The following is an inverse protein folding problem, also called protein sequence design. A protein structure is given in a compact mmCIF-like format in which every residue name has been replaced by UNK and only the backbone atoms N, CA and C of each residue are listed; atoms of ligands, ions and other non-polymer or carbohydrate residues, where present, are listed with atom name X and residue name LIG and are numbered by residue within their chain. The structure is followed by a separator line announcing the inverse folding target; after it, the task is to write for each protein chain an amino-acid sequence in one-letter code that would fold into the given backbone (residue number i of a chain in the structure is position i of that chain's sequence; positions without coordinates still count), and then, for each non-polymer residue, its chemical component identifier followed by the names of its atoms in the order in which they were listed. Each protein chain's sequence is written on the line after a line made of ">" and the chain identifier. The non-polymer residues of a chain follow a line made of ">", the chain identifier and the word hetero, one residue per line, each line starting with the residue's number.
data_IF_888926494467
#
_entry.id   IF_888926494467
#
_cell.length_a   1.000
_cell.length_b   1.000
_cell.length_c   1.000
_cell.angle_alpha   90.00
_cell.angle_beta   90.00
_cell.angle_gamma   90.00
#
_symmetry.space_group_name_H-M   'P 1'
#
loop_
_entity.id
_entity.type
_entity.pdbx_description
1 polymer ?
#
# COMPACT_ATOMS: atom_id res chain seq x y z
N UNK A 1 -115.40 -33.05 53.42
CA UNK A 1 -114.43 -32.92 52.23
C UNK A 1 -113.86 -33.63 51.65
N UNK A 2 -114.03 -33.03 50.51
CA UNK A 2 -114.23 -34.43 49.04
C UNK A 2 -112.68 -34.73 48.36
N UNK A 3 -112.58 -36.12 48.87
CA UNK A 3 -111.68 -36.78 47.69
C UNK A 3 -110.67 -36.26 46.44
N UNK A 4 -111.71 -35.41 45.48
CA UNK A 4 -111.54 -34.76 44.38
C UNK A 4 -110.29 -33.52 44.63
N UNK A 5 -110.45 -33.11 45.71
CA UNK A 5 -109.54 -31.55 45.77
C UNK A 5 -107.86 -32.05 46.14
N UNK A 6 -108.22 -33.22 46.86
CA UNK A 6 -106.74 -33.93 47.42
C UNK A 6 -106.03 -34.16 46.11
N UNK A 7 -106.90 -34.89 45.16
CA UNK A 7 -106.11 -35.31 44.15
C UNK A 7 -105.64 -34.31 43.04
N UNK A 8 -106.33 -32.77 43.00
CA UNK A 8 -105.68 -32.46 42.14
C UNK A 8 -104.57 -31.21 42.65
N UNK A 9 -104.42 -31.07 44.13
CA UNK A 9 -103.33 -30.83 45.02
C UNK A 9 -102.25 -31.20 44.40
N UNK A 10 -102.72 -32.86 44.53
CA UNK A 10 -101.34 -33.40 44.59
C UNK A 10 -100.74 -33.46 43.40
N UNK A 11 -101.77 -33.79 42.24
CA UNK A 11 -101.37 -33.44 40.47
C UNK A 11 -100.19 -32.08 40.25
N UNK A 12 -100.53 -30.89 41.24
CA UNK A 12 -100.25 -29.91 40.63
C UNK A 12 -98.95 -29.75 41.80
N UNK A 13 -98.60 -30.27 42.78
CA UNK A 13 -97.37 -30.51 43.19
C UNK A 13 -96.32 -31.30 42.83
N UNK A 14 -96.49 -32.33 42.22
CA UNK A 14 -96.16 -33.23 41.37
C UNK A 14 -95.22 -32.60 40.40
N UNK A 15 -96.30 -32.16 39.72
CA UNK A 15 -95.55 -30.66 37.72
C UNK A 15 -95.06 -30.17 38.91
N UNK A 16 -95.30 -29.24 39.80
CA UNK A 16 -94.17 -28.16 40.05
C UNK A 16 -92.73 -28.54 40.47
N UNK A 17 -92.75 -29.75 41.02
CA UNK A 17 -91.35 -30.40 41.77
C UNK A 17 -90.76 -31.08 40.43
N UNK A 18 -91.19 -31.34 39.59
CA UNK A 18 -90.98 -32.04 38.36
C UNK A 18 -89.88 -30.76 37.73
N UNK A 19 -91.01 -29.78 37.12
CA UNK A 19 -90.36 -28.58 36.83
C UNK A 19 -88.94 -27.46 37.28
N UNK A 20 -89.13 -27.78 39.02
CA UNK A 20 -88.07 -27.61 40.10
C UNK A 20 -86.70 -28.21 39.49
N UNK A 21 -87.01 -29.77 39.72
CA UNK A 21 -85.73 -30.33 39.01
C UNK A 21 -85.36 -30.10 37.98
N UNK A 22 -86.20 -30.28 36.73
CA UNK A 22 -85.89 -29.74 35.51
C UNK A 22 -85.01 -28.31 35.09
N UNK A 23 -85.34 -27.38 36.04
CA UNK A 23 -84.65 -25.81 36.17
C UNK A 23 -83.40 -26.26 37.00
N UNK A 24 -83.26 -26.87 38.14
CA UNK A 24 -82.04 -27.59 38.80
C UNK A 24 -81.06 -28.27 37.82
N UNK A 25 -81.12 -29.65 36.97
CA UNK A 25 -80.62 -29.63 36.00
C UNK A 25 -79.55 -28.91 34.92
N UNK A 26 -81.00 -28.18 34.26
CA UNK A 26 -80.60 -27.39 33.17
C UNK A 26 -78.99 -25.92 33.74
N UNK A 27 -79.46 -25.45 35.08
CA UNK A 27 -78.61 -24.19 35.63
C UNK A 27 -77.56 -25.14 36.01
N UNK A 28 -77.12 -26.27 36.78
CA UNK A 28 -75.43 -26.71 36.65
C UNK A 28 -74.93 -27.26 35.68
N UNK A 29 -75.42 -27.53 34.55
CA UNK A 29 -74.52 -28.05 33.41
C UNK A 29 -74.16 -26.53 33.07
N UNK A 30 -74.38 -25.54 33.03
CA UNK A 30 -73.19 -24.50 32.45
C UNK A 30 -72.35 -24.23 33.44
N UNK A 31 -72.11 -24.65 34.37
CA UNK A 31 -70.98 -24.11 35.54
C UNK A 31 -69.64 -25.24 35.90
N UNK A 32 -70.06 -26.56 35.02
CA UNK A 32 -69.50 -27.66 35.16
C UNK A 32 -68.47 -27.67 33.56
N UNK A 33 -68.67 -26.64 32.63
CA UNK A 33 -68.07 -26.59 32.03
C UNK A 33 -66.18 -25.28 31.81
N UNK A 34 -66.41 -24.50 33.14
CA UNK A 34 -65.37 -23.08 32.99
C UNK A 34 -64.65 -24.28 34.24
N UNK A 35 -63.93 -25.06 34.29
CA UNK A 35 -62.46 -25.26 35.29
C UNK A 35 -61.61 -25.01 34.76
N UNK A 36 -61.33 -23.70 35.42
CA UNK A 36 -60.14 -22.79 35.16
C UNK A 36 -58.75 -23.91 35.14
N UNK A 37 -58.42 -23.89 33.84
CA UNK A 37 -56.74 -25.06 33.75
C UNK A 37 -56.02 -23.56 33.08
N UNK A 38 -55.05 -23.34 34.26
CA UNK A 38 -53.86 -22.23 33.84
C UNK A 38 -53.11 -23.27 32.84
N UNK A 39 -53.30 -23.52 31.78
CA UNK A 39 -51.69 -23.41 30.45
C UNK A 39 -51.21 -22.64 30.42
N UNK A 40 -49.88 -22.34 31.08
CA UNK A 40 -48.80 -21.59 31.10
C UNK A 40 -48.08 -22.48 30.10
N UNK A 41 -48.33 -21.75 28.64
CA UNK A 41 -47.73 -22.43 27.57
C UNK A 41 -46.28 -21.72 27.46
N UNK A 42 -45.43 -22.63 28.26
CA UNK A 42 -44.04 -22.86 28.23
C UNK A 42 -43.39 -22.24 26.80
N UNK A 43 -43.21 -21.36 26.19
CA UNK A 43 -43.27 -20.88 24.98
C UNK A 43 -41.15 -21.70 25.17
N UNK A 44 -41.18 -22.85 24.81
CA UNK A 44 -39.51 -23.39 24.63
C UNK A 44 -39.19 -22.35 23.58
N UNK A 45 -38.30 -21.17 24.34
CA UNK A 45 -37.01 -20.96 23.58
C UNK A 45 -35.84 -21.34 22.88
N UNK A 46 -36.08 -21.95 21.56
CA UNK A 46 -34.96 -22.87 20.63
C UNK A 46 -33.63 -21.90 20.98
N UNK A 47 -33.09 -22.53 21.73
CA UNK A 47 -31.40 -21.56 21.62
C UNK A 47 -30.89 -21.71 20.61
N UNK A 48 -30.24 -20.47 19.83
CA UNK A 48 -30.70 -20.48 18.39
C UNK A 48 -29.05 -20.18 18.42
N UNK A 49 -28.02 -20.42 19.32
CA UNK A 49 -26.86 -19.77 20.01
C UNK A 49 -25.59 -20.54 19.36
N UNK A 50 -24.90 -20.76 18.19
CA UNK A 50 -24.19 -21.71 18.46
C UNK A 50 -22.70 -20.62 17.83
N UNK A 51 -21.43 -21.28 18.33
CA UNK A 51 -20.27 -20.50 18.23
C UNK A 51 -19.58 -21.89 17.15
N UNK A 52 -19.47 -20.72 16.46
CA UNK A 52 -18.47 -20.68 14.91
C UNK A 52 -17.13 -19.83 15.16
N UNK A 53 -16.04 -20.71 14.94
CA UNK A 53 -14.69 -19.86 14.99
C UNK A 53 -14.29 -18.48 15.93
N UNK A 54 -15.00 -19.10 17.21
CA UNK A 54 -14.51 -17.97 18.06
C UNK A 54 -15.62 -16.71 17.82
N UNK A 55 -17.08 -16.93 17.12
CA UNK A 55 -17.76 -15.60 16.82
C UNK A 55 -19.13 -16.58 16.96
N UNK A 56 -20.05 -15.91 18.25
CA UNK A 56 -21.06 -16.35 18.66
C UNK A 56 -22.19 -16.11 17.12
N UNK A 57 -22.78 -16.95 17.11
CA UNK A 57 -23.54 -16.86 15.75
C UNK A 57 -25.16 -17.38 16.33
N UNK A 58 -26.18 -16.50 15.70
CA UNK A 58 -27.78 -16.80 15.91
C UNK A 58 -28.07 -17.21 14.29
N UNK A 59 -28.74 -18.42 14.63
CA UNK A 59 -29.42 -19.07 13.59
C UNK A 59 -31.03 -19.01 13.35
N UNK A 60 -31.18 -17.86 12.48
CA UNK A 60 -32.86 -17.87 12.80
C UNK A 60 -33.31 -18.82 11.22
N UNK A 61 -34.29 -18.73 11.16
CA UNK A 61 -34.52 -19.50 10.06
C UNK A 61 -35.36 -18.89 9.29
N UNK A 62 -35.43 -19.11 7.36
CA UNK A 62 -35.84 -17.96 6.61
C UNK A 62 -36.81 -17.44 6.60
N UNK A 63 -37.78 -17.59 7.33
CA UNK A 63 -39.52 -17.12 7.40
C UNK A 63 -39.26 -16.56 8.79
N UNK A 64 -38.76 -16.60 9.78
CA UNK A 64 -38.38 -15.23 10.96
C UNK A 64 -37.75 -14.52 10.17
N UNK A 65 -36.32 -14.41 9.77
CA UNK A 65 -35.64 -13.60 9.40
C UNK A 65 -36.95 -12.34 8.44
N UNK A 66 -37.87 -13.09 7.74
CA UNK A 66 -38.32 -12.45 6.64
C UNK A 66 -39.59 -11.94 7.40
N UNK A 67 -40.19 -12.19 8.62
CA UNK A 67 -40.90 -11.45 9.45
C UNK A 67 -40.33 -10.91 10.23
N UNK A 68 -39.14 -10.76 10.81
CA UNK A 68 -38.56 -10.12 11.40
C UNK A 68 -38.08 -8.52 10.62
N UNK A 69 -38.10 -8.89 9.07
CA UNK A 69 -37.96 -7.41 8.37
C UNK A 69 -36.60 -7.78 7.76
N UNK A 70 -35.54 -8.34 8.50
CA UNK A 70 -34.37 -8.51 8.40
C UNK A 70 -34.15 -9.12 6.18
N UNK A 71 -33.60 -7.52 6.17
CA UNK A 71 -32.98 -7.37 4.94
C UNK A 71 -31.52 -7.45 4.57
N UNK A 72 -31.22 -8.43 3.38
CA UNK A 72 -29.48 -8.40 3.43
C UNK A 72 -29.16 -7.85 2.31
N UNK A 73 -28.42 -6.96 2.62
CA UNK A 73 -27.80 -5.98 1.94
C UNK A 73 -25.80 -6.56 1.54
N UNK A 74 -26.14 -7.05 0.14
CA UNK A 74 -24.62 -7.46 -0.20
C UNK A 74 -23.41 -6.54 -0.13
N UNK A 75 -22.60 -6.56 0.48
CA UNK A 75 -21.66 -5.31 0.51
C UNK A 75 -21.04 -5.55 -1.05
N UNK A 76 -20.94 -4.50 -1.47
CA UNK A 76 -19.90 -4.28 -2.91
C UNK A 76 -18.80 -3.71 -2.14
N UNK A 77 -17.82 -4.67 -3.08
CA UNK A 77 -16.49 -3.80 -3.18
C UNK A 77 -16.21 -2.52 -2.94
N UNK A 78 -15.45 -1.69 -1.60
CA UNK A 78 -14.79 -0.01 -2.41
C UNK A 78 -13.51 0.02 -2.06
N UNK A 79 -13.42 0.69 -3.21
CA UNK A 79 -12.00 0.98 -3.06
C UNK A 79 -11.42 1.77 -2.34
N UNK A 80 -10.59 1.76 -1.03
CA UNK A 80 -9.99 2.66 -0.46
C UNK A 80 -8.63 3.14 -1.31
N UNK A 81 -8.92 4.64 -1.85
CA UNK A 81 -7.17 5.10 -2.12
C UNK A 81 -6.82 6.23 -1.12
N UNK A 82 -6.39 5.49 0.02
CA UNK A 82 -5.75 6.67 0.81
C UNK A 82 -5.04 7.85 -0.07
N UNK A 83 -5.53 9.21 0.01
CA UNK A 83 -4.57 10.30 -0.54
C UNK A 83 -3.72 10.69 0.97
N UNK A 84 -2.35 10.90 0.63
CA UNK A 84 -0.76 11.37 1.42
C UNK A 84 -0.79 12.80 1.00
N UNK A 85 -1.12 13.89 1.92
CA UNK A 85 0.01 15.18 1.67
C UNK A 85 1.23 14.91 2.13
N UNK A 86 1.89 14.90 1.13
CA UNK A 86 3.46 15.09 1.39
C UNK A 86 4.19 16.30 1.42
N UNK A 87 5.13 17.08 2.00
CA UNK A 87 5.81 17.71 1.76
C UNK A 87 6.94 17.18 0.75
N UNK A 88 7.49 18.79 -0.37
CA UNK A 88 8.17 18.48 -1.12
C UNK A 88 8.81 19.78 -1.44
N UNK A 89 10.07 19.40 -2.11
CA UNK A 89 10.80 20.63 -2.70
C UNK A 89 11.23 20.35 -4.38
N UNK A 90 11.06 21.50 -5.19
CA UNK A 90 11.79 21.32 -6.74
C UNK A 90 13.10 21.41 -6.53
N UNK A 91 14.34 20.18 -6.81
CA UNK A 91 15.45 20.96 -6.57
C UNK A 91 16.03 21.74 -7.99
N UNK A 92 16.59 22.50 -7.95
CA UNK A 92 17.67 22.83 -8.78
C UNK A 92 18.61 22.07 -9.20
N UNK A 93 18.49 21.86 -10.65
CA UNK A 93 19.20 21.09 -11.37
C UNK A 93 20.68 21.87 -11.57
N UNK A 94 21.22 22.75 -11.37
CA UNK A 94 22.06 23.49 -11.51
C UNK A 94 23.42 22.94 -11.42
N UNK A 95 23.50 22.28 -9.92
CA UNK A 95 24.58 21.68 -9.76
C UNK A 95 24.77 20.06 -10.06
N UNK A 96 23.45 19.79 -10.52
CA UNK A 96 23.87 18.52 -11.97
C UNK A 96 24.36 18.83 -13.30
N UNK A 97 24.20 20.05 -13.42
CA UNK A 97 24.69 20.50 -14.83
C UNK A 97 26.21 20.61 -14.75
N UNK A 98 26.88 21.30 -13.56
CA UNK A 98 28.07 21.67 -13.31
C UNK A 98 28.53 20.14 -13.04
N UNK A 99 28.25 19.48 -12.59
CA UNK A 99 28.98 17.85 -12.60
C UNK A 99 29.27 17.29 -13.58
N UNK A 100 28.16 17.47 -14.47
CA UNK A 100 28.35 17.14 -16.11
C UNK A 100 29.39 17.80 -16.99
N UNK A 101 29.43 19.33 -16.65
CA UNK A 101 30.39 19.99 -17.17
C UNK A 101 31.86 19.49 -17.11
N UNK A 102 31.98 19.19 -15.51
CA UNK A 102 33.10 18.76 -15.13
C UNK A 102 34.08 16.90 -15.80
N UNK A 103 32.83 16.31 -15.49
CA UNK A 103 32.82 14.92 -15.59
C UNK A 103 33.27 15.04 -17.28
N UNK A 104 32.80 15.98 -18.55
CA UNK A 104 33.30 15.77 -20.11
C UNK A 104 34.13 16.86 -19.80
N UNK A 105 34.56 17.61 -19.63
CA UNK A 105 36.26 18.18 -19.13
C UNK A 105 37.44 17.08 -18.77
N UNK A 106 37.14 16.40 -17.61
CA UNK A 106 38.34 15.69 -16.96
C UNK A 106 37.99 14.15 -18.50
N UNK A 107 37.25 13.68 -18.86
CA UNK A 107 36.87 13.01 -20.06
C UNK A 107 37.95 13.06 -21.44
N UNK A 108 37.92 14.32 -21.66
CA UNK A 108 38.25 14.86 -22.73
C UNK A 108 39.91 14.85 -22.24
N UNK A 109 40.26 15.20 -21.37
CA UNK A 109 41.66 15.79 -20.85
C UNK A 109 42.05 14.54 -20.72
N UNK A 110 41.81 13.45 -20.35
CA UNK A 110 42.17 12.05 -19.70
C UNK A 110 42.30 11.23 -21.46
N UNK A 111 41.36 11.63 -22.58
CA UNK A 111 41.52 11.11 -23.64
C UNK A 111 43.10 11.91 -24.67
N UNK A 112 43.04 12.87 -24.34
CA UNK A 112 44.25 13.91 -24.71
C UNK A 112 45.59 13.54 -24.05
N UNK A 113 44.95 12.90 -22.76
CA UNK A 113 46.45 12.40 -22.55
C UNK A 113 46.98 11.43 -22.64
N UNK A 114 46.12 10.23 -23.08
CA UNK A 114 46.11 9.35 -23.70
C UNK A 114 46.35 9.14 -24.98
N UNK A 115 46.42 9.89 -25.63
CA UNK A 115 46.99 9.47 -26.67
C UNK A 115 48.33 10.37 -26.95
N UNK A 116 49.09 11.32 -25.70
CA UNK A 116 50.35 11.97 -25.60
C UNK A 116 50.72 10.39 -24.81
N UNK A 117 50.65 9.88 -23.89
CA UNK A 117 51.11 8.49 -23.55
C UNK A 117 51.14 7.72 -24.41
N UNK A 118 50.73 7.06 -25.31
CA UNK A 118 50.71 6.22 -26.26
C UNK A 118 51.98 6.65 -27.25
N UNK A 119 52.02 7.69 -27.85
CA UNK A 119 52.87 8.46 -28.20
C UNK A 119 54.61 8.35 -27.56
N UNK A 120 54.26 8.84 -26.48
CA UNK A 120 55.80 8.86 -25.70
C UNK A 120 55.98 7.30 -25.32
N UNK A 121 54.84 5.78 -25.07
CA UNK A 121 55.55 5.25 -25.11
C UNK A 121 56.04 4.46 -26.05
N UNK A 122 55.73 4.86 -27.52
CA UNK A 122 56.57 4.55 -28.77
C UNK A 122 57.27 5.02 -28.69
N UNK A 123 57.61 6.20 -28.83
CA UNK A 123 58.94 7.25 -28.33
C UNK A 123 60.21 6.64 -27.79
N UNK A 124 59.72 5.66 -26.07
CA UNK A 124 60.51 5.38 -25.51
C UNK A 124 60.52 4.17 -25.87
N UNK A 125 60.14 3.20 -26.37
CA UNK A 125 60.34 2.10 -26.70
C UNK A 125 62.22 1.75 -28.22
N UNK A 126 61.17 3.30 -28.93
CA UNK A 126 62.35 2.99 -30.00
C UNK A 126 63.89 3.82 -29.50
N UNK A 127 63.61 4.85 -28.32
CA UNK A 127 64.56 5.25 -27.71
C UNK A 127 65.32 3.76 -27.32
N UNK A 128 64.94 2.99 -26.55
CA UNK A 128 65.26 2.11 -25.95
C UNK A 128 66.43 1.29 -26.90
N UNK A 129 65.49 0.71 -28.31
CA UNK A 129 65.94 -0.23 -29.25
C UNK A 129 67.20 0.83 -29.66
N UNK A 130 67.26 2.39 -30.33
CA UNK A 130 68.67 2.82 -30.54
C UNK A 130 69.58 3.30 -29.80
N UNK A 131 69.78 3.10 -27.74
CA UNK A 131 70.69 3.21 -26.90
C UNK A 131 71.16 1.37 -27.06
N UNK A 132 70.51 1.25 -26.88
CA UNK A 132 70.83 -1.03 -26.59
C UNK A 132 71.62 -1.53 -27.79
N UNK A 133 70.49 -1.29 -29.04
CA UNK A 133 71.46 -1.93 -30.31
C UNK A 133 72.62 -1.10 -30.87
N UNK A 134 71.84 0.13 -30.94
CA UNK A 134 72.95 0.83 -32.01
C UNK A 134 73.79 2.38 -31.39
N UNK A 135 73.94 2.68 -29.88
CA UNK A 135 74.10 3.32 -29.35
C UNK A 135 74.01 5.01 -30.01
N UNK A 136 72.56 4.72 -30.43
CA UNK A 136 72.84 6.37 -31.67
C UNK A 136 71.94 7.32 -30.83
N UNK A 137 72.20 6.80 -29.96
CA UNK A 137 71.84 8.17 -28.85
C UNK A 137 72.17 8.03 -27.56
N UNK A 138 72.18 9.13 -26.41
CA UNK A 138 72.94 9.45 -25.36
C UNK A 138 72.06 8.96 -24.45
N UNK A 139 72.14 7.97 -22.89
CA UNK A 139 71.47 7.62 -21.93
C UNK A 139 70.75 8.32 -21.40
N UNK A 140 70.99 10.29 -21.20
CA UNK A 140 70.14 11.05 -21.05
C UNK A 140 68.85 11.30 -22.15
N UNK A 141 69.58 11.33 -23.26
CA UNK A 141 67.83 11.63 -24.19
C UNK A 141 67.21 10.34 -24.04
N UNK A 142 67.40 8.92 -23.17
CA UNK A 142 66.51 7.31 -23.20
C UNK A 142 65.40 8.30 -21.94
N UNK A 143 66.56 8.99 -21.08
CA UNK A 143 65.99 9.22 -19.46
C UNK A 143 64.81 10.40 -19.73
N UNK A 144 65.26 11.18 -20.62
CA UNK A 144 64.48 12.34 -20.83
C UNK A 144 62.78 12.06 -21.18
N UNK A 145 62.71 11.00 -22.48
CA UNK A 145 62.00 10.57 -22.60
C UNK A 145 61.16 9.48 -21.71
N UNK A 146 61.97 8.93 -20.86
CA UNK A 146 61.31 8.11 -19.82
C UNK A 146 60.73 9.52 -18.36
N UNK A 147 61.47 9.77 -18.32
CA UNK A 147 60.34 11.28 -17.68
C UNK A 147 59.61 11.56 -17.82
N UNK A 148 59.41 11.79 -19.35
CA UNK A 148 58.07 12.73 -20.02
C UNK A 148 57.17 11.47 -19.71
N UNK A 149 57.23 10.49 -20.11
CA UNK A 149 56.47 9.54 -20.16
C UNK A 149 55.99 8.98 -18.82
N UNK A 150 56.65 8.73 -17.75
CA UNK A 150 56.56 8.80 -16.23
C UNK A 150 55.48 9.87 -16.04
N UNK A 151 55.58 11.09 -16.31
CA UNK A 151 55.10 12.48 -15.73
C UNK A 151 53.41 12.58 -16.31
N UNK A 152 53.39 11.97 -17.68
CA UNK A 152 52.38 12.06 -18.27
C UNK A 152 51.23 10.90 -17.59
N UNK A 153 51.86 9.46 -17.61
CA UNK A 153 51.25 8.26 -16.96
C UNK A 153 50.77 9.14 -15.24
N UNK A 154 51.41 9.78 -14.63
CA UNK A 154 51.25 10.14 -13.05
C UNK A 154 49.82 10.79 -13.05
N UNK A 155 49.79 12.10 -14.40
CA UNK A 155 48.87 12.95 -14.64
C UNK A 155 47.88 12.52 -15.29
N UNK A 156 47.43 11.45 -16.22
CA UNK A 156 46.66 10.50 -15.78
C UNK A 156 45.95 10.03 -14.87
N UNK A 157 46.74 9.27 -14.19
CA UNK A 157 46.39 8.45 -13.16
C UNK A 157 45.79 9.21 -12.04
N UNK A 158 46.04 10.56 -12.31
CA UNK A 158 45.26 11.66 -10.98
C UNK A 158 44.03 12.00 -11.63
N UNK A 159 43.69 12.07 -12.92
CA UNK A 159 42.83 12.18 -13.68
C UNK A 159 41.47 11.25 -13.26
N UNK A 160 41.86 9.80 -13.56
CA UNK A 160 41.13 9.25 -13.16
C UNK A 160 40.74 8.86 -11.67
N UNK A 161 41.71 9.47 -10.61
CA UNK A 161 41.09 9.42 -9.43
C UNK A 161 40.18 10.54 -9.43
N UNK A 162 40.22 11.81 -10.13
CA UNK A 162 39.44 12.53 -9.88
C UNK A 162 38.04 12.37 -10.33
N UNK A 163 38.02 11.95 -11.69
CA UNK A 163 36.69 10.87 -12.43
C UNK A 163 35.91 9.79 -11.17
N UNK A 164 36.73 9.22 -10.50
CA UNK A 164 36.18 8.20 -9.24
C UNK A 164 35.96 9.40 -8.32
N UNK A 165 36.72 9.83 -7.82
CA UNK A 165 36.09 11.35 -6.61
C UNK A 165 34.28 12.02 -7.22
N UNK A 166 34.88 12.26 -8.38
CA UNK A 166 33.23 13.18 -8.52
C UNK A 166 31.98 12.01 -8.93
N UNK A 167 32.16 11.00 -9.36
CA UNK A 167 31.19 9.79 -9.39
C UNK A 167 30.87 9.40 -7.63
N UNK A 168 31.95 9.35 -6.92
CA UNK A 168 31.79 9.29 -5.56
C UNK A 168 30.59 10.24 -5.09
N UNK A 169 31.41 11.98 -5.29
CA UNK A 169 30.41 12.70 -5.04
C UNK A 169 29.16 13.02 -5.93
N UNK A 170 28.78 12.87 -6.92
CA UNK A 170 27.37 12.89 -7.34
C UNK A 170 26.41 11.75 -6.56
N UNK A 171 27.35 10.39 -5.98
CA UNK A 171 26.54 9.19 -5.48
C UNK A 171 25.75 9.96 -4.51
N UNK A 172 26.89 10.59 -3.71
CA UNK A 172 27.09 11.18 -2.31
C UNK A 172 25.64 12.02 -1.98
N UNK A 173 25.57 12.88 -3.36
CA UNK A 173 24.78 14.20 -3.28
C UNK A 173 23.29 13.93 -3.88
N UNK A 174 23.11 13.21 -4.72
CA UNK A 174 21.96 12.99 -5.59
C UNK A 174 21.87 11.47 -5.62
N UNK A 175 22.05 10.68 -4.50
CA UNK A 175 22.17 9.00 -5.05
C UNK A 175 22.37 8.23 -6.83
N UNK A 176 22.26 6.78 -6.44
CA UNK A 176 22.52 6.28 -7.46
C UNK A 176 22.18 6.61 -8.55
N UNK A 177 20.77 6.77 -8.59
CA UNK A 177 19.33 6.65 -9.78
C UNK A 177 20.29 8.03 -10.81
N UNK A 178 20.02 9.11 -9.94
CA UNK A 178 19.91 10.17 -10.63
C UNK A 178 22.25 10.49 -10.95
N UNK A 179 22.81 9.93 -10.51
CA UNK A 179 24.06 9.52 -10.60
C UNK A 179 24.16 8.56 -11.79
N UNK A 180 23.64 7.65 -11.91
CA UNK A 180 23.47 6.77 -13.48
C UNK A 180 23.08 7.28 -14.31
N UNK A 181 22.00 8.46 -14.58
CA UNK A 181 21.90 9.33 -15.78
C UNK A 181 22.61 10.45 -15.56
N UNK A 182 23.34 10.60 -14.65
CA UNK A 182 24.33 11.91 -15.55
C UNK A 182 25.99 11.61 -15.92
N UNK A 183 26.13 9.85 -15.60
CA UNK A 183 27.42 9.54 -15.99
C UNK A 183 26.95 8.83 -17.76
N UNK A 184 25.84 7.99 -17.59
CA UNK A 184 25.61 8.02 -18.81
C UNK A 184 25.06 9.04 -19.89
N UNK A 185 26.06 9.69 -20.76
CA UNK A 185 25.72 10.03 -22.35
C UNK A 185 24.92 10.23 -22.83
N UNK A 186 23.93 9.29 -23.28
CA UNK A 186 22.44 8.93 -23.75
C UNK A 186 21.59 9.11 -23.01
N UNK A 187 21.34 9.28 -22.14
CA UNK A 187 20.52 9.11 -20.48
C UNK A 187 19.13 9.80 -21.09
N UNK A 188 17.99 9.37 -21.23
CA UNK A 188 16.74 10.31 -21.82
C UNK A 188 16.73 11.14 -20.54
N UNK A 189 16.46 10.70 -19.31
CA UNK A 189 15.73 11.55 -17.96
C UNK A 189 17.26 12.49 -17.94
N UNK A 190 18.71 12.45 -17.96
CA UNK A 190 19.62 13.37 -17.38
C UNK A 190 18.95 14.82 -18.89
N UNK A 191 18.67 14.09 -20.41
CA UNK A 191 18.82 15.45 -21.23
C UNK A 191 17.18 15.95 -21.06
N UNK A 192 16.14 15.91 -20.28
CA UNK A 192 15.11 15.64 -20.04
C UNK A 192 15.08 16.95 -18.86
N UNK A 193 15.71 16.74 -17.65
CA UNK A 193 16.26 17.72 -17.27
C UNK A 193 17.19 18.97 -17.36
N UNK A 194 18.07 18.68 -18.29
CA UNK A 194 18.98 19.84 -18.71
C UNK A 194 17.92 20.59 -19.60
N UNK A 195 17.14 19.86 -21.03
CA UNK A 195 16.47 20.55 -21.01
C UNK A 195 15.11 21.61 -20.78
N UNK A 196 15.01 21.51 -19.19
CA UNK A 196 13.36 21.79 -18.40
C UNK A 196 12.37 21.39 -19.11
N UNK A 197 12.47 20.20 -19.31
CA UNK A 197 11.30 19.09 -20.00
C UNK A 197 11.37 18.27 -18.65
N UNK A 198 11.99 17.75 -17.80
CA UNK A 198 11.30 17.45 -16.48
C UNK A 198 12.27 18.42 -15.34
N UNK A 199 11.39 18.32 -14.03
CA UNK A 199 12.07 18.48 -12.83
C UNK A 199 12.72 17.28 -11.73
N UNK A 200 13.09 17.61 -10.63
CA UNK A 200 13.39 16.58 -9.98
C UNK A 200 12.83 17.01 -8.80
N UNK A 201 11.91 16.57 -8.09
CA UNK A 201 11.27 16.44 -6.59
C UNK A 201 11.89 15.70 -5.84
N UNK A 202 12.22 16.55 -4.67
CA UNK A 202 12.56 15.67 -3.22
C UNK A 202 11.28 15.69 -2.74
N UNK A 203 10.86 14.89 -2.22
CA UNK A 203 9.75 14.86 -1.39
C UNK A 203 9.69 14.27 0.32
N UNK A 204 9.53 14.57 1.22
CA UNK A 204 9.98 14.37 2.44
C UNK A 204 8.71 13.48 3.28
N UNK A 205 8.66 12.06 3.55
CA UNK A 205 7.83 11.65 3.97
C UNK A 205 8.41 11.60 5.40
N UNK A 206 7.09 11.34 6.30
CA UNK A 206 7.07 11.14 7.75
C UNK A 206 7.17 9.51 8.25
N UNK A 207 8.00 8.80 9.10
CA UNK A 207 6.90 7.25 9.47
C UNK A 207 6.44 6.58 8.71
N UNK A 208 7.50 6.15 7.43
CA UNK A 208 7.33 5.37 6.25
C UNK A 208 7.73 5.36 5.03
N UNK A 209 8.37 3.75 4.35
CA UNK A 209 8.93 4.28 2.89
C UNK A 209 7.68 4.02 2.00
N UNK A 210 8.19 4.75 0.68
CA UNK A 210 6.74 4.96 -0.58
C UNK A 210 6.29 3.51 -0.79
N UNK A 211 7.21 2.26 -0.97
CA UNK A 211 6.64 1.27 -0.69
C UNK A 211 6.12 0.71 0.36
N UNK A 212 5.88 1.34 1.31
CA UNK A 212 4.65 0.44 2.30
C UNK A 212 3.51 1.25 2.47
N UNK A 213 3.50 2.35 1.57
CA UNK A 213 2.69 3.08 1.42
C UNK A 213 1.23 2.69 0.10
N UNK A 214 1.73 2.04 -0.57
CA UNK A 214 1.65 1.73 -1.54
C UNK A 214 1.11 2.86 -2.85
N UNK A 215 2.08 3.44 -2.77
CA UNK A 215 1.72 5.07 -3.47
C UNK A 215 2.55 4.89 -4.78
N UNK A 216 1.27 4.73 -5.75
CA UNK A 216 1.51 4.42 -7.12
C UNK A 216 1.46 5.64 -8.70
N UNK A 217 0.83 6.65 -7.80
CA UNK A 217 0.87 8.43 -8.50
C UNK A 217 0.96 9.25 -7.51
N UNK A 218 1.63 10.20 -7.74
CA UNK A 218 2.33 11.75 -7.08
C UNK A 218 2.08 12.41 -7.80
N UNK A 219 0.49 13.05 -7.44
CA UNK A 219 -0.11 14.06 -7.73
C UNK A 219 0.63 15.54 -7.45
N UNK A 220 1.07 16.12 -7.92
CA UNK A 220 1.95 17.49 -7.36
C UNK A 220 1.32 18.86 -7.21
N UNK A 221 -0.07 18.98 -6.92
CA UNK A 221 -0.78 20.50 -6.40
C UNK A 221 0.35 21.78 -6.64
N UNK A 222 0.36 23.16 -7.14
CA UNK A 222 1.36 23.98 -7.05
C UNK A 222 0.70 25.15 -5.87
N UNK A 223 1.45 25.01 -4.65
CA UNK A 223 0.98 25.75 -3.60
C UNK A 223 1.22 26.95 -3.71
N UNK A 224 0.30 27.61 -4.08
CA UNK A 224 0.25 29.22 -4.15
C UNK A 224 1.03 29.73 -3.13
N UNK A 225 2.32 30.36 -3.40
CA UNK A 225 2.77 31.65 -2.18
C UNK A 225 1.41 32.30 -1.43
N UNK A 226 1.77 32.38 -0.46
CA UNK A 226 0.89 33.61 0.14
C UNK A 226 1.31 34.76 0.12
#
# INVERSE_FOLDING_TARGET
>A
MNKRHYNLVIGGLTILIGLLLLLLVTVNRDDLLFSDSDYEEEIETRDSLSEENGVSIVRLEPRDQSMAGIEFLALTPTYHQSGYELFGEVLDVAGLLDIRAQLIALLNADQTKAVEEAHLAESHKNARLLYEDRQSISRRELLDIEYQLKAVRTYRSNIQRDLSSLRQTSITKWGSTISEWLLNEYSKNFKNLANQNASLLRVFIKEASLAELDISEIEVAPVASP
#
